data_IF_665739856150
#
_entry.id   IF_665739856150
#
_cell.length_a   1.000
_cell.length_b   1.000
_cell.length_c   1.000
_cell.angle_alpha   90.00
_cell.angle_beta   90.00
_cell.angle_gamma   90.00
#
_symmetry.space_group_name_H-M   'P 1'
#
loop_
_entity.id
_entity.type
_entity.pdbx_description
1 polymer ?
#
# COMPACT_ATOMS: atom_id res chain seq x y z
N UNK A 1 37.55 2.41 -60.09
CA UNK A 1 36.37 2.32 -59.64
C UNK A 1 35.80 1.24 -59.26
N UNK A 2 36.06 0.95 -57.85
CA UNK A 2 35.32 -0.33 -57.03
C UNK A 2 34.50 -0.48 -55.98
N UNK A 3 33.03 -0.58 -56.57
CA UNK A 3 32.38 -0.48 -55.31
C UNK A 3 32.42 -1.40 -53.85
N UNK A 4 32.82 -1.06 -52.57
CA UNK A 4 32.70 -1.97 -51.88
C UNK A 4 31.26 -1.30 -50.70
N UNK A 5 30.62 -2.55 -51.33
CA UNK A 5 29.16 -2.85 -50.77
C UNK A 5 29.69 -2.95 -49.13
N UNK A 6 29.21 -2.21 -47.99
CA UNK A 6 29.01 -2.49 -46.56
C UNK A 6 27.64 -2.92 -46.13
N UNK A 7 27.61 -4.25 -45.92
CA UNK A 7 26.89 -4.69 -45.17
C UNK A 7 26.69 -4.09 -43.79
N UNK A 8 25.93 -3.17 -43.30
CA UNK A 8 25.61 -2.67 -41.99
C UNK A 8 24.66 -4.07 -41.27
N UNK A 9 25.16 -4.77 -40.25
CA UNK A 9 24.70 -5.56 -39.59
C UNK A 9 23.86 -4.90 -38.29
N UNK A 10 22.55 -4.88 -38.36
CA UNK A 10 21.87 -4.38 -37.41
C UNK A 10 21.66 -5.13 -36.71
N UNK A 11 22.32 -5.08 -35.03
CA UNK A 11 22.46 -6.15 -34.53
C UNK A 11 20.69 -5.69 -32.98
N UNK A 12 19.75 -6.21 -33.58
CA UNK A 12 18.54 -5.64 -32.77
C UNK A 12 18.59 -6.32 -31.75
N UNK A 13 19.31 -5.47 -30.78
CA UNK A 13 18.70 -5.97 -28.66
C UNK A 13 17.68 -6.08 -28.87
N UNK A 14 16.97 -7.14 -28.89
CA UNK A 14 15.54 -7.88 -28.06
C UNK A 14 15.91 -7.73 -26.76
N UNK A 15 15.46 -6.48 -25.75
CA UNK A 15 15.06 -5.92 -24.42
C UNK A 15 14.41 -7.16 -24.24
N UNK A 16 14.17 -8.52 -23.67
CA UNK A 16 12.92 -9.18 -22.93
C UNK A 16 12.95 -8.59 -22.09
N UNK A 17 11.80 -7.07 -21.78
CA UNK A 17 11.43 -7.00 -20.62
C UNK A 17 10.84 -7.82 -20.02
N UNK A 18 11.41 -8.38 -18.73
CA UNK A 18 10.73 -9.08 -18.14
C UNK A 18 9.60 -7.52 -17.45
N UNK A 19 8.38 -7.83 -17.51
CA UNK A 19 7.22 -7.18 -17.07
C UNK A 19 7.66 -6.83 -15.38
N UNK A 20 7.08 -5.58 -14.96
CA UNK A 20 7.18 -5.23 -13.71
C UNK A 20 6.35 -6.67 -13.07
N UNK A 21 6.30 -7.25 -11.85
CA UNK A 21 5.71 -8.07 -10.96
C UNK A 21 4.34 -7.09 -10.85
N UNK A 22 3.55 -6.45 -11.41
CA UNK A 22 2.51 -6.29 -10.71
C UNK A 22 1.82 -7.74 -10.28
N UNK A 23 1.22 -6.91 -8.84
CA UNK A 23 0.72 -8.57 -7.99
C UNK A 23 -0.71 -9.17 -9.12
N UNK A 24 -0.39 -9.83 -9.40
CA UNK A 24 -1.83 -10.11 -10.48
C UNK A 24 -2.99 -10.26 -9.68
N UNK A 25 -4.09 -9.72 -9.73
CA UNK A 25 -5.51 -9.29 -8.85
C UNK A 25 -5.79 -10.78 -8.48
N UNK A 26 -5.68 -11.85 -8.93
CA UNK A 26 -5.30 -13.34 -9.23
C UNK A 26 -4.63 -13.49 -7.47
N UNK A 27 -3.38 -13.12 -7.69
CA UNK A 27 -2.66 -13.29 -6.19
C UNK A 27 -3.30 -12.57 -5.37
N UNK A 28 -3.74 -11.40 -5.58
CA UNK A 28 -4.38 -10.90 -4.45
C UNK A 28 -5.56 -11.23 -3.94
N UNK A 29 -6.48 -11.56 -4.97
CA UNK A 29 -7.89 -11.87 -4.83
C UNK A 29 -7.45 -12.97 -3.78
N UNK A 30 -6.79 -14.18 -3.48
CA UNK A 30 -6.96 -15.23 -2.57
C UNK A 30 -6.94 -15.16 -1.32
N UNK A 31 -7.06 -13.81 -1.08
CA UNK A 31 -7.37 -13.45 0.16
C UNK A 31 -8.85 -13.21 0.88
N UNK A 32 -9.04 -12.70 -0.26
CA UNK A 32 -11.15 -12.75 -0.18
C UNK A 32 -11.50 -14.12 -0.54
N UNK A 33 -10.64 -15.44 -0.81
CA UNK A 33 -11.32 -16.75 -0.77
C UNK A 33 -10.71 -17.23 0.30
N UNK A 34 -10.73 -16.80 0.95
CA UNK A 34 -9.71 -17.39 2.47
C UNK A 34 -11.26 -17.65 3.17
N UNK A 35 -11.49 -18.79 4.51
CA UNK A 35 -12.32 -18.91 5.41
C UNK A 35 -11.74 -18.53 6.69
N UNK A 36 -12.23 -17.36 7.33
CA UNK A 36 -11.71 -17.21 9.09
C UNK A 36 -12.23 -18.06 9.76
N UNK A 37 -12.18 -18.65 10.84
CA UNK A 37 -12.17 -19.08 12.15
C UNK A 37 -12.00 -18.11 12.63
N UNK A 38 -13.09 -17.23 13.28
CA UNK A 38 -13.81 -15.82 14.08
C UNK A 38 -13.94 -16.20 15.36
N UNK A 39 -13.61 -15.02 15.94
CA UNK A 39 -14.06 -15.65 17.47
C UNK A 39 -15.59 -14.89 17.70
N UNK A 40 -15.99 -15.30 18.74
CA UNK A 40 -17.51 -14.47 19.12
C UNK A 40 -17.57 -12.54 19.26
N UNK A 41 -17.40 -11.99 18.13
CA UNK A 41 -17.49 -9.90 18.13
C UNK A 41 -18.43 -9.69 18.97
N UNK A 42 -17.81 -8.79 19.64
CA UNK A 42 -18.88 -7.37 20.34
C UNK A 42 -20.04 -6.88 19.40
N UNK A 43 -19.06 -6.42 18.30
CA UNK A 43 -19.54 -5.48 17.05
C UNK A 43 -20.90 -6.40 17.15
N UNK A 44 -21.87 -5.56 16.43
CA UNK A 44 -22.75 -6.23 15.31
C UNK A 44 -22.21 -6.05 13.48
N UNK A 45 -21.26 -5.40 13.76
CA UNK A 45 -20.87 -4.92 12.04
C UNK A 45 -19.38 -5.06 12.47
N UNK A 46 -18.29 -6.26 12.72
CA UNK A 46 -17.04 -6.27 12.34
C UNK A 46 -16.16 -5.90 11.48
N UNK A 47 -15.36 -5.08 11.22
CA UNK A 47 -14.40 -4.43 9.80
C UNK A 47 -13.31 -5.18 9.50
N UNK A 48 -13.41 -5.22 8.36
CA UNK A 48 -11.96 -6.56 8.21
C UNK A 48 -11.24 -5.55 7.15
N UNK A 49 -9.97 -6.22 6.45
CA UNK A 49 -8.54 -5.47 6.17
C UNK A 49 -7.81 -6.60 6.16
N UNK A 50 -7.03 -6.85 5.08
CA UNK A 50 -5.79 -7.59 4.93
C UNK A 50 -4.43 -6.82 4.57
N UNK A 51 -3.34 -7.56 5.04
CA UNK A 51 -2.22 -7.51 4.73
C UNK A 51 -1.03 -8.80 3.87
N UNK A 52 -1.04 -8.31 2.58
CA UNK A 52 -0.56 -9.54 2.25
C UNK A 52 1.24 -9.43 2.08
N UNK A 53 1.66 -10.01 1.82
CA UNK A 53 3.34 -9.85 2.41
C UNK A 53 3.94 -10.53 1.31
N UNK A 54 5.21 -9.72 0.39
CA UNK A 54 5.94 -10.54 -0.09
C UNK A 54 5.27 -10.89 -2.15
N UNK A 55 5.84 -11.01 -2.63
CA UNK A 55 6.10 -11.06 -4.09
C UNK A 55 4.69 -11.66 -4.67
N UNK A 56 4.84 -13.27 -3.43
CA UNK A 56 3.65 -14.36 -3.68
C UNK A 56 2.59 -14.19 -3.18
N UNK A 57 2.53 -13.38 -1.93
CA UNK A 57 1.34 -12.98 -1.30
C UNK A 57 1.53 -13.93 -0.59
N UNK A 58 2.01 -15.33 0.15
CA UNK A 58 1.84 -16.42 0.69
C UNK A 58 1.27 -16.09 2.35
N UNK A 59 1.51 -14.98 2.93
CA UNK A 59 1.06 -14.36 3.94
C UNK A 59 -0.12 -13.68 3.62
N UNK A 60 -1.00 -14.02 4.34
CA UNK A 60 -2.46 -12.81 4.61
C UNK A 60 -2.54 -12.76 5.90
N UNK A 61 -2.34 -11.53 6.35
CA UNK A 61 -2.58 -11.36 7.68
C UNK A 61 -3.83 -10.40 7.87
N UNK A 62 -4.86 -11.29 8.45
CA UNK A 62 -5.89 -10.47 8.75
C UNK A 62 -6.31 -9.60 9.90
N UNK A 63 -7.30 -8.22 9.76
CA UNK A 63 -7.38 -7.77 10.93
C UNK A 63 -8.54 -7.65 10.40
N UNK A 64 -9.57 -7.48 12.00
CA UNK A 64 -11.04 -7.20 11.93
C UNK A 64 -10.74 -6.19 13.23
N UNK A 65 -11.32 -5.19 13.31
CA UNK A 65 -12.16 -4.37 14.54
C UNK A 65 -13.23 -4.50 15.14
N UNK A 66 -13.51 -4.66 16.31
CA UNK A 66 -14.23 -4.78 17.18
C UNK A 66 -14.49 -3.70 18.50
N UNK A 67 -15.26 -4.40 19.34
CA UNK A 67 -15.59 -3.52 20.57
C UNK A 67 -14.98 -4.69 21.67
N UNK A 68 -14.82 -3.87 23.11
CA UNK A 68 -14.41 -4.71 23.86
C UNK A 68 -16.04 -4.57 24.86
N UNK A 69 -17.31 -3.71 24.05
CA UNK A 69 -18.32 -3.97 24.73
C UNK A 69 -19.29 -3.50 23.94
N UNK A 70 -20.51 -4.44 23.85
CA UNK A 70 -21.28 -3.87 22.31
C UNK A 70 -22.08 -2.79 22.30
N UNK A 71 -22.18 -1.92 23.64
CA UNK A 71 -22.33 -0.73 23.91
C UNK A 71 -20.85 0.24 23.98
N UNK A 72 -20.08 0.06 23.36
CA UNK A 72 -18.66 0.63 23.65
C UNK A 72 -18.89 1.59 21.78
N UNK A 73 -18.63 2.77 21.93
CA UNK A 73 -18.58 3.82 20.99
C UNK A 73 -17.26 3.51 20.33
N UNK A 74 -17.30 3.61 18.79
CA UNK A 74 -16.01 3.27 18.20
C UNK A 74 -15.62 1.77 18.59
N UNK A 75 -14.77 1.16 17.41
CA UNK A 75 -13.65 0.18 17.65
C UNK A 75 -12.57 0.68 18.37
N UNK A 76 -12.39 -0.71 19.69
CA UNK A 76 -11.42 -0.80 20.52
C UNK A 76 -10.65 -1.35 20.69
N UNK A 77 -10.96 -3.02 19.87
CA UNK A 77 -10.71 -3.81 20.10
C UNK A 77 -9.58 -4.57 18.73
N UNK A 78 -8.48 -4.70 18.17
CA UNK A 78 -8.09 -5.57 16.76
C UNK A 78 -8.37 -6.60 16.89
N UNK A 79 -8.78 -7.71 16.10
CA UNK A 79 -8.08 -9.20 16.28
C UNK A 79 -7.16 -9.28 15.04
N UNK A 80 -6.03 -10.43 14.93
CA UNK A 80 -5.07 -10.25 14.47
C UNK A 80 -4.45 -11.42 13.73
N UNK A 81 -4.66 -11.78 12.65
CA UNK A 81 -4.33 -13.54 12.12
C UNK A 81 -2.56 -13.22 11.86
N UNK A 82 -1.72 -13.39 12.63
CA UNK A 82 -0.32 -12.79 13.28
C UNK A 82 0.44 -14.10 11.93
N UNK A 83 -0.02 -15.77 11.81
CA UNK A 83 0.74 -16.31 11.13
C UNK A 83 -0.01 -16.72 9.90
N UNK A 84 -1.43 -15.82 9.73
CA UNK A 84 -2.03 -16.28 8.49
C UNK A 84 -2.34 -17.56 8.07
N UNK A 85 -2.68 -18.38 9.15
CA UNK A 85 -3.69 -19.73 8.98
C UNK A 85 -4.96 -19.57 9.06
N UNK A 86 -5.98 -18.30 9.25
CA UNK A 86 -7.00 -18.00 9.17
C UNK A 86 -7.76 -17.98 10.69
N UNK A 87 -7.09 -18.50 11.68
CA UNK A 87 -7.82 -18.54 12.74
C UNK A 87 -7.68 -17.39 14.22
N UNK A 88 -8.59 -16.58 14.11
CA UNK A 88 -8.23 -15.14 14.88
C UNK A 88 -8.99 -15.82 16.27
N UNK A 89 -9.09 -17.16 16.51
CA UNK A 89 -9.22 -17.79 17.91
C UNK A 89 -8.30 -17.84 18.92
N UNK A 90 -6.96 -17.87 18.15
CA UNK A 90 -6.06 -18.01 18.28
C UNK A 90 -4.92 -17.32 19.83
N UNK A 91 -4.75 -17.84 20.68
CA UNK A 91 -4.00 -16.99 22.17
C UNK A 91 -2.73 -15.85 21.40
N UNK A 92 -3.32 -14.53 21.77
CA UNK A 92 -2.32 -13.35 21.34
C UNK A 92 -2.78 -12.66 20.18
N UNK A 93 -3.68 -13.04 19.56
CA UNK A 93 -4.37 -12.15 18.76
C UNK A 93 -5.25 -11.25 18.64
N UNK A 94 -5.56 -11.30 20.12
CA UNK A 94 -6.66 -10.30 20.55
C UNK A 94 -5.90 -9.10 20.86
N UNK A 95 -6.16 -8.05 20.52
CA UNK A 95 -4.97 -6.27 21.11
C UNK A 95 -6.41 -5.70 21.21
N UNK A 96 -5.98 -4.41 22.22
CA UNK A 96 -6.76 -3.39 22.70
C UNK A 96 -6.06 -2.32 22.61
N UNK A 97 -6.74 -1.02 21.69
CA UNK A 97 -5.61 0.19 22.13
C UNK A 97 -5.05 0.44 23.27
N UNK A 98 -4.32 1.11 22.89
CA UNK A 98 -3.54 1.63 24.20
C UNK A 98 -4.36 3.19 24.75
N UNK A 99 -5.28 3.16 25.80
CA UNK A 99 -6.11 4.70 25.63
C UNK A 99 -4.76 5.95 25.74
N UNK A 100 -5.18 6.72 24.51
CA UNK A 100 -4.53 7.79 24.34
C UNK A 100 -3.90 8.85 25.51
N UNK A 101 -2.97 9.29 25.30
CA UNK A 101 -2.25 10.51 25.74
C UNK A 101 -2.93 11.59 24.82
N UNK A 102 -4.28 12.02 24.27
CA UNK A 102 -5.06 12.71 23.57
C UNK A 102 -4.44 12.82 22.45
N UNK A 103 -3.80 12.27 21.46
CA UNK A 103 -3.34 11.61 20.01
C UNK A 103 -4.82 12.23 18.92
N UNK A 104 -3.95 12.16 17.82
CA UNK A 104 -5.14 12.21 16.81
C UNK A 104 -5.30 10.81 16.25
N UNK A 105 -4.12 9.86 16.30
CA UNK A 105 -4.48 8.54 15.41
C UNK A 105 -3.92 7.66 16.18
N UNK A 106 -5.56 6.76 16.98
CA UNK A 106 -5.20 5.33 17.15
C UNK A 106 -4.28 4.41 17.16
N UNK A 107 -2.82 4.05 17.84
CA UNK A 107 -2.07 3.24 17.05
C UNK A 107 -2.00 1.91 18.33
N UNK A 108 -1.62 0.59 17.39
CA UNK A 108 -1.61 -0.59 17.91
C UNK A 108 -0.12 -1.18 17.45
N UNK A 109 0.63 -1.39 17.78
CA UNK A 109 1.77 -1.79 17.48
C UNK A 109 1.74 -3.99 17.78
N UNK A 110 2.53 -4.14 16.52
CA UNK A 110 1.84 -5.96 16.55
C UNK A 110 3.68 -6.28 16.48
N UNK A 111 3.62 -7.49 17.25
CA UNK A 111 4.61 -8.22 17.22
C UNK A 111 5.75 -8.25 15.93
N UNK A 112 6.70 -8.26 15.77
CA UNK A 112 7.62 -8.37 14.56
C UNK A 112 7.18 -10.08 13.98
N UNK A 113 7.82 -10.33 13.22
CA UNK A 113 7.35 -11.63 12.31
C UNK A 113 8.10 -11.89 11.20
N UNK A 114 8.33 -13.04 10.84
CA UNK A 114 9.08 -13.76 9.43
C UNK A 114 8.39 -14.13 8.60
N UNK A 115 8.39 -13.35 6.78
CA UNK A 115 8.07 -13.74 6.09
C UNK A 115 8.26 -15.06 5.31
N UNK A 116 7.61 -16.13 5.36
CA UNK A 116 7.54 -17.54 5.49
C UNK A 116 8.35 -17.57 4.02
N UNK A 117 8.02 -16.82 2.68
CA UNK A 117 8.72 -17.04 1.55
C UNK A 117 10.00 -16.57 1.59
N UNK A 118 10.50 -15.39 2.11
CA UNK A 118 11.62 -15.02 2.20
C UNK A 118 12.77 -15.35 3.05
N UNK A 119 12.07 -15.35 4.39
CA UNK A 119 12.99 -15.62 5.63
C UNK A 119 12.89 -14.74 6.63
N UNK A 120 12.86 -13.65 5.67
CA UNK A 120 13.01 -12.10 6.37
C UNK A 120 12.18 -11.61 7.41
N UNK A 121 12.78 -10.85 8.28
CA UNK A 121 12.23 -10.27 9.55
C UNK A 121 11.25 -8.88 9.37
N UNK A 122 10.31 -8.94 9.23
CA UNK A 122 10.35 -7.34 9.40
C UNK A 122 9.46 -6.98 10.92
N UNK A 123 9.68 -5.69 11.03
CA UNK A 123 9.64 -5.06 12.19
C UNK A 123 8.74 -3.63 12.52
N UNK A 124 8.35 -3.35 13.58
CA UNK A 124 7.64 -2.21 13.30
C UNK A 124 6.21 -2.21 12.71
N UNK A 125 5.54 -3.52 13.02
CA UNK A 125 4.35 -3.74 12.54
C UNK A 125 3.48 -3.29 13.13
N UNK A 126 2.13 -2.36 12.58
CA UNK A 126 1.06 -1.95 13.02
C UNK A 126 0.11 -1.35 12.56
N UNK A 127 -1.37 -1.08 13.10
CA UNK A 127 -2.43 -0.32 12.80
C UNK A 127 -2.52 1.15 13.31
N UNK A 128 -2.91 2.16 12.44
CA UNK A 128 -3.32 3.16 12.75
C UNK A 128 -4.77 3.55 12.53
N UNK A 129 -5.49 4.28 13.29
CA UNK A 129 -6.88 4.73 13.27
C UNK A 129 -7.21 5.87 13.12
N UNK A 130 -7.30 6.50 12.13
CA UNK A 130 -7.46 8.11 11.92
C UNK A 130 -8.71 8.21 12.44
N UNK A 131 -10.23 7.56 12.40
CA UNK A 131 -11.16 7.10 12.73
C UNK A 131 -11.68 5.80 14.09
N UNK A 132 -11.98 5.95 14.48
CA UNK A 132 -12.17 4.71 15.63
C UNK A 132 -13.63 4.02 15.24
N UNK A 133 -14.70 5.05 14.80
CA UNK A 133 -15.69 4.97 14.66
C UNK A 133 -16.43 4.40 12.99
N UNK A 134 -15.36 5.02 11.92
CA UNK A 134 -15.53 4.80 10.33
C UNK A 134 -14.51 3.67 10.20
N UNK A 135 -13.63 3.13 11.23
CA UNK A 135 -12.38 2.38 10.36
C UNK A 135 -11.80 2.44 9.48
N UNK A 136 -11.74 3.83 9.49
CA UNK A 136 -10.53 4.41 8.73
C UNK A 136 -9.43 4.59 9.41
N UNK A 137 -8.02 4.07 8.34
CA UNK A 137 -6.50 3.53 8.54
C UNK A 137 -5.75 3.00 8.30
N UNK A 138 -4.50 2.98 8.61
CA UNK A 138 -3.55 2.55 7.66
C UNK A 138 -2.55 1.70 8.34
N UNK A 139 -1.99 0.64 7.95
CA UNK A 139 -1.18 -0.73 8.58
C UNK A 139 0.02 -0.27 7.53
N UNK A 140 1.19 -0.23 8.69
CA UNK A 140 2.72 -0.15 8.20
C UNK A 140 3.51 -1.12 8.84
N UNK A 141 4.69 -1.33 8.37
CA UNK A 141 5.91 -1.81 8.72
C UNK A 141 7.25 -1.72 8.41
N UNK A 142 8.23 -1.97 8.92
CA UNK A 142 9.84 -1.69 8.62
C UNK A 142 10.17 -2.94 7.54
N UNK A 143 10.26 -3.31 6.25
CA UNK A 143 10.39 -3.85 5.42
C UNK A 143 11.85 -4.57 5.94
N UNK A 144 12.21 -5.41 6.03
CA UNK A 144 13.26 -5.81 6.15
C UNK A 144 14.18 -5.36 7.28
N UNK A 145 13.11 -4.88 8.44
CA UNK A 145 14.22 -3.42 9.67
C UNK A 145 14.78 -2.46 8.69
N UNK A 146 14.80 -1.92 7.43
CA UNK A 146 15.28 -1.24 6.56
C UNK A 146 14.60 -0.38 6.35
N UNK A 147 13.10 -0.11 5.43
CA UNK A 147 12.77 0.56 4.50
C UNK A 147 11.13 0.67 5.23
N UNK A 148 10.79 1.71 5.89
CA UNK A 148 9.35 2.02 6.46
C UNK A 148 8.18 2.00 5.35
N UNK A 149 6.94 1.01 5.38
CA UNK A 149 6.40 1.19 3.73
C UNK A 149 4.77 1.28 5.30
N UNK A 150 3.62 2.01 4.46
CA UNK A 150 2.61 2.79 4.75
C UNK A 150 1.54 1.97 3.77
N UNK A 151 0.48 0.91 3.93
CA UNK A 151 -0.67 0.99 2.94
C UNK A 151 -1.38 1.90 3.80
N UNK A 152 -2.60 1.81 2.78
CA UNK A 152 -3.92 2.73 2.81
C UNK A 152 -4.17 4.02 2.33
N UNK A 153 -3.26 4.62 1.46
CA UNK A 153 -3.27 5.50 0.91
C UNK A 153 -4.09 5.69 -0.18
N UNK A 154 -5.28 7.12 0.33
CA UNK A 154 -6.10 7.27 -1.13
C UNK A 154 -5.41 8.17 -2.26
N UNK A 155 -5.92 8.05 -3.72
CA UNK A 155 -5.25 8.61 -4.84
C UNK A 155 -5.78 10.16 -4.44
N UNK A 156 -6.96 10.89 -3.96
CA UNK A 156 -7.25 11.82 -3.28
C UNK A 156 -7.07 11.77 -1.83
N UNK A 157 -6.90 12.72 -0.98
CA UNK A 157 -6.26 13.26 0.21
C UNK A 157 -7.34 13.18 0.87
N UNK A 158 -8.09 14.19 0.12
CA UNK A 158 -9.40 14.54 0.63
C UNK A 158 -10.83 13.52 0.68
N UNK A 159 -10.19 12.58 0.44
CA UNK A 159 -11.23 11.61 0.69
C UNK A 159 -11.04 10.90 1.51
N UNK A 160 -9.98 11.24 2.55
CA UNK A 160 -9.41 10.31 3.98
C UNK A 160 -8.71 9.00 3.48
N UNK A 161 -8.27 8.45 4.61
CA UNK A 161 -7.60 6.93 4.35
C UNK A 161 -8.27 6.01 3.94
N UNK A 162 -7.90 4.58 3.93
CA UNK A 162 -8.52 3.14 4.20
C UNK A 162 -9.47 3.29 4.75
N UNK A 163 -10.74 2.60 4.31
CA UNK A 163 -11.75 2.45 5.93
C UNK A 163 -11.48 0.57 5.62
N UNK A 164 -11.47 -0.32 6.59
CA UNK A 164 -11.78 -1.19 6.50
C UNK A 164 -13.26 -2.07 6.54
N UNK A 165 -13.49 -2.64 5.87
CA UNK A 165 -14.68 -3.20 5.36
C UNK A 165 -15.57 -3.98 5.61
N UNK A 166 -17.22 -3.96 5.62
CA UNK A 166 -18.54 -4.64 6.56
C UNK A 166 -17.66 -5.94 6.40
N UNK A 167 -17.18 -6.70 5.41
CA UNK A 167 -17.01 -8.49 4.89
C UNK A 167 -15.85 -8.66 4.55
N UNK A 168 -15.37 -9.90 4.61
CA UNK A 168 -13.39 -10.12 3.92
C UNK A 168 -13.90 -9.76 2.81
N UNK A 169 -14.46 -10.61 1.66
CA UNK A 169 -14.92 -9.96 0.30
C UNK A 169 -14.07 -8.66 0.25
N UNK A 170 -15.10 -7.83 0.41
CA UNK A 170 -14.82 -6.29 0.16
C UNK A 170 -13.69 -6.01 1.10
N UNK A 171 -13.05 -6.46 1.43
CA UNK A 171 -11.71 -5.82 2.19
C UNK A 171 -10.98 -5.13 1.61
N UNK A 172 -10.45 -3.98 2.07
CA UNK A 172 -8.98 -3.79 1.29
C UNK A 172 -7.95 -4.83 1.60
N UNK A 173 -6.89 -4.56 0.85
CA UNK A 173 -5.70 -5.32 0.86
C UNK A 173 -4.47 -4.72 0.32
N UNK A 174 -3.42 -4.66 1.57
CA UNK A 174 -2.55 -3.75 1.92
C UNK A 174 -1.32 -4.28 0.66
N UNK A 175 -1.01 -4.36 0.02
CA UNK A 175 0.29 -5.11 -0.34
C UNK A 175 1.34 -5.14 0.25
N UNK A 176 2.35 -5.29 0.86
CA UNK A 176 3.85 -5.17 1.43
C UNK A 176 4.49 -5.81 0.37
N UNK A 177 4.86 -5.45 -0.55
CA UNK A 177 6.44 -5.95 -1.01
C UNK A 177 7.51 -4.99 -1.55
N UNK A 178 8.46 -4.90 -0.33
CA UNK A 178 9.46 -3.51 -0.22
C UNK A 178 10.65 -4.22 -1.54
N UNK A 179 10.71 -5.30 -1.93
CA UNK A 179 11.57 -5.44 -2.98
C UNK A 179 10.87 -5.44 -4.33
N UNK A 180 9.31 -5.28 -4.99
CA UNK A 180 9.13 -5.20 -5.92
C UNK A 180 9.84 -4.05 -6.77
N UNK A 181 9.51 -3.63 -8.28
CA UNK A 181 9.89 -2.47 -8.89
C UNK A 181 8.69 -1.56 -8.31
N UNK A 182 9.38 0.02 -7.73
CA UNK A 182 8.05 1.00 -7.44
C UNK A 182 7.26 1.18 -9.02
N UNK A 183 6.09 1.75 -8.43
CA UNK A 183 4.47 1.80 -8.87
C UNK A 183 4.66 3.63 -8.59
N UNK A 184 3.50 4.45 -9.01
CA UNK A 184 3.21 5.91 -9.08
C UNK A 184 1.58 5.81 -8.68
N UNK A 185 1.51 6.29 -7.42
CA UNK A 185 0.00 6.86 -8.07
C UNK A 185 0.18 8.58 -7.47
N UNK A 186 -0.75 8.97 -8.07
CA UNK A 186 -1.50 10.60 -7.95
C UNK A 186 -1.56 10.86 -6.52
N UNK A 187 -1.28 11.62 -6.05
CA UNK A 187 -1.19 12.18 -4.34
C UNK A 187 -2.03 13.21 -4.64
N UNK A 188 -1.20 14.52 -5.08
CA UNK A 188 -1.97 15.94 -4.88
C UNK A 188 -1.44 16.54 -6.61
N UNK A 189 -2.87 16.70 -7.11
CA UNK A 189 -2.51 17.66 -8.52
C UNK A 189 -3.74 18.66 -8.22
N UNK A 190 -4.13 19.88 -7.66
CA UNK A 190 -5.30 20.52 -7.80
C UNK A 190 -5.34 20.70 -8.98
N UNK A 191 -6.65 21.26 -9.85
CA UNK A 191 -6.91 21.46 -11.38
C UNK A 191 -5.45 22.63 -11.93
N UNK A 192 -4.99 22.04 -12.29
CA UNK A 192 -3.50 23.23 -13.28
C UNK A 192 -4.02 24.89 -13.89
N UNK A 193 -3.80 25.90 -13.11
CA UNK A 193 -4.75 27.08 -13.57
C UNK A 193 -3.56 27.38 -14.34
N UNK A 194 -3.70 28.43 -15.78
CA UNK A 194 -2.53 28.58 -16.55
C UNK A 194 -2.41 29.98 -15.74
N UNK A 195 -1.10 29.93 -15.28
CA UNK A 195 0.13 30.96 -15.35
C UNK A 195 0.24 31.21 -13.75
N UNK A 196 -0.48 29.59 -12.83
CA UNK A 196 -0.12 29.42 -11.66
C UNK A 196 1.08 28.79 -11.45
N UNK A 197 1.65 28.47 -10.06
CA UNK A 197 2.60 27.68 -9.42
C UNK A 197 2.21 26.63 -9.07
N UNK A 198 1.52 25.30 -9.46
CA UNK A 198 1.53 24.23 -8.63
C UNK A 198 2.27 22.98 -8.47
N UNK A 199 1.84 22.48 -7.59
CA UNK A 199 2.61 21.07 -7.25
C UNK A 199 2.01 20.06 -8.11
N UNK A 200 2.86 19.05 -8.45
CA UNK A 200 2.58 17.34 -8.48
C UNK A 200 3.07 17.21 -7.29
N UNK A 201 2.09 15.52 -6.46
CA UNK A 201 2.83 14.97 -5.69
C UNK A 201 2.39 13.70 -5.91
N UNK A 202 3.47 13.16 -6.02
CA UNK A 202 3.05 11.48 -6.41
C UNK A 202 3.70 10.55 -4.89
N UNK A 203 2.86 9.46 -5.15
CA UNK A 203 3.67 8.82 -4.10
C UNK A 203 4.33 7.21 -4.85
N UNK A 204 5.28 7.11 -4.28
CA UNK A 204 5.98 5.99 -5.04
C UNK A 204 5.87 4.94 -4.14
N UNK A 205 5.58 3.30 -4.22
CA UNK A 205 5.18 2.17 -3.83
C UNK A 205 4.15 1.13 -4.72
N UNK A 206 3.73 0.53 -4.65
CA UNK A 206 2.94 -0.51 -4.53
C UNK A 206 1.48 -0.05 -5.18
N UNK A 207 0.52 -0.31 -6.25
CA UNK A 207 -0.74 -1.12 -6.33
C UNK A 207 -1.05 -2.50 -5.55
N UNK A 208 -2.25 -1.81 -4.72
CA UNK A 208 -2.91 -2.89 -3.55
C UNK A 208 -4.21 -3.25 -4.26
N UNK A 209 -4.79 -3.81 -3.51
CA UNK A 209 -6.19 -4.40 -3.72
C UNK A 209 -7.26 -3.69 -3.47
N UNK A 210 -8.58 -2.95 -3.77
CA UNK A 210 -9.68 -2.38 -3.17
C UNK A 210 -9.07 -1.01 -2.94
N UNK A 211 -10.17 0.18 -2.46
CA UNK A 211 -10.41 1.69 -2.87
C UNK A 211 -8.95 2.18 -1.53
N UNK A 212 -8.00 2.85 -2.29
CA UNK A 212 -7.46 3.88 -1.39
C UNK A 212 -5.99 2.66 -0.47
N UNK A 213 -5.70 1.84 -1.40
CA UNK A 213 -5.00 0.91 -0.80
C UNK A 213 -3.54 0.64 -1.03
N UNK A 214 -3.30 1.90 -1.91
CA UNK A 214 -1.79 1.98 -2.01
C UNK A 214 -0.56 1.97 -0.71
N UNK A 215 0.34 0.91 -0.98
CA UNK A 215 1.14 1.38 0.21
C UNK A 215 2.73 1.83 -0.67
N UNK A 216 2.77 3.22 0.44
CA UNK A 216 3.73 3.81 -0.49
C UNK A 216 4.96 3.72 0.30
N UNK A 217 6.15 3.71 -0.01
CA UNK A 217 7.59 4.18 0.79
C UNK A 217 7.75 5.18 1.29
N UNK A 218 8.08 4.91 2.53
CA UNK A 218 8.56 6.14 3.23
C UNK A 218 10.25 6.46 3.12
N UNK A 219 10.30 6.03 2.51
CA UNK A 219 12.40 6.06 2.86
C UNK A 219 12.45 7.09 1.38
N UNK A 220 13.77 7.12 1.49
CA UNK A 220 14.55 8.30 0.16
C UNK A 220 14.81 6.50 -0.29
N UNK A 221 14.72 6.55 -1.33
CA UNK A 221 14.99 5.50 -1.85
C UNK A 221 15.99 5.79 -3.24
N UNK A 222 16.40 6.84 -3.81
CA UNK A 222 17.40 7.51 -4.70
C UNK A 222 18.71 7.43 -4.12
N UNK A 223 19.83 7.25 -4.82
CA UNK A 223 20.85 7.45 -4.71
C UNK A 223 21.62 8.72 -4.54
N UNK A 224 22.00 9.32 -3.26
CA UNK A 224 22.62 10.59 -3.07
C UNK A 224 23.05 11.73 -4.33
N UNK A 225 22.15 12.35 -4.94
CA UNK A 225 22.65 13.45 -5.62
C UNK A 225 21.78 13.21 -6.78
N UNK A 226 20.82 11.87 -6.66
CA UNK A 226 19.91 10.90 -8.03
C UNK A 226 18.74 12.16 -7.99
N UNK A 227 18.16 12.43 -9.09
CA UNK A 227 16.37 12.73 -9.37
C UNK A 227 15.65 12.16 -9.84
N UNK A 228 14.42 12.01 -10.10
CA UNK A 228 13.87 10.96 -10.81
C UNK A 228 13.43 12.32 -12.33
N UNK A 229 13.73 11.99 -13.39
CA UNK A 229 13.25 12.56 -14.65
C UNK A 229 11.74 12.37 -14.68
N UNK A 230 11.03 13.22 -15.02
CA UNK A 230 9.30 13.00 -15.62
C UNK A 230 9.00 14.08 -16.90
N UNK A 231 7.79 13.12 -17.39
CA UNK A 231 7.58 13.63 -18.80
C UNK A 231 6.08 14.39 -18.12
N UNK A 232 5.64 15.10 -18.00
CA UNK A 232 4.24 15.12 -18.02
C UNK A 232 3.68 15.81 -19.17
N UNK A 233 2.82 14.64 -19.63
CA UNK A 233 1.74 14.50 -20.97
C UNK A 233 0.16 14.73 -20.44
N UNK A 234 0.33 16.71 -21.48
CA UNK A 234 -1.24 16.89 -21.52
C UNK A 234 -1.89 17.07 -22.78
N UNK A 235 -2.97 17.50 -22.46
CA UNK A 235 -4.12 18.13 -24.05
C UNK A 235 -4.27 19.91 -23.52
N UNK A 236 -3.84 20.77 -24.36
CA UNK A 236 -4.42 21.89 -24.31
C UNK A 236 -5.41 21.97 -24.40
N UNK A 237 -5.93 23.47 -24.51
CA UNK A 237 -7.25 23.64 -24.66
C UNK A 237 -7.95 23.57 -26.09
N UNK A 238 -6.75 23.49 -27.04
CA UNK A 238 -7.41 23.20 -28.50
C UNK A 238 -7.20 21.64 -29.04
N UNK A 239 -7.62 20.89 -27.89
CA UNK A 239 -7.01 19.18 -27.57
C UNK A 239 -5.50 18.74 -28.38
N UNK A 240 -4.59 19.74 -28.46
CA UNK A 240 -3.69 18.80 -28.68
C UNK A 240 -2.84 18.74 -27.76
N UNK A 241 -2.22 17.32 -27.87
CA UNK A 241 -1.24 16.78 -27.18
C UNK A 241 0.29 17.52 -26.71
N UNK A 242 0.93 17.64 -25.98
CA UNK A 242 1.67 18.62 -25.64
C UNK A 242 2.46 17.88 -24.35
N UNK A 243 3.78 18.34 -24.25
CA UNK A 243 4.71 17.53 -23.11
C UNK A 243 5.83 18.09 -22.47
N UNK A 244 6.21 17.95 -21.11
CA UNK A 244 6.66 18.76 -20.39
C UNK A 244 8.13 17.79 -19.87
N UNK A 245 9.26 17.93 -19.84
CA UNK A 245 10.34 17.43 -19.25
C UNK A 245 10.37 18.44 -18.19
N UNK A 246 10.28 17.51 -17.15
CA UNK A 246 10.75 17.87 -15.62
C UNK A 246 11.57 17.53 -14.51
N UNK A 247 12.64 17.73 -13.41
CA UNK A 247 13.19 17.09 -12.65
C UNK A 247 11.84 16.98 -11.10
N UNK A 248 11.54 16.42 -10.60
CA UNK A 248 10.87 15.78 -10.11
C UNK A 248 12.03 16.17 -8.58
N UNK A 249 11.99 17.43 -8.00
CA UNK A 249 12.38 17.96 -6.84
C UNK A 249 11.88 17.41 -5.70
N UNK A 250 12.28 16.34 -4.40
CA UNK A 250 11.80 15.80 -3.47
C UNK A 250 11.57 16.36 -2.41
N UNK A 251 10.00 16.28 -1.54
CA UNK A 251 9.87 16.77 -0.60
C UNK A 251 9.54 14.97 0.22
N UNK A 252 10.87 14.58 0.51
CA UNK A 252 10.24 13.40 1.71
C UNK A 252 10.43 13.78 3.01
#
# INVERSE_FOLDING_TARGET
>A
MRFLSRVLLTIAATCLCVGPAIADDAILSRAGDMKLKEPDYESKRPLYACAAIGAKAALNIWFVLDKSEKSKDGYDILWVDLNGNGDLTETGERFSWLDENGGRMRKISLPDFVDPDSGATHTNFGVSLSDAEDGSGMIGLRWRDEHKIGGGYPEDPDTGYMRFAPTMKDAPVVWFNGDAPFQFQRWIVDSFVIGSEEDIRLFLGWQSKGPKSFCSTQSHVLPEGEQVEATLIYQDTENKQQSVEMMLTERC
#
